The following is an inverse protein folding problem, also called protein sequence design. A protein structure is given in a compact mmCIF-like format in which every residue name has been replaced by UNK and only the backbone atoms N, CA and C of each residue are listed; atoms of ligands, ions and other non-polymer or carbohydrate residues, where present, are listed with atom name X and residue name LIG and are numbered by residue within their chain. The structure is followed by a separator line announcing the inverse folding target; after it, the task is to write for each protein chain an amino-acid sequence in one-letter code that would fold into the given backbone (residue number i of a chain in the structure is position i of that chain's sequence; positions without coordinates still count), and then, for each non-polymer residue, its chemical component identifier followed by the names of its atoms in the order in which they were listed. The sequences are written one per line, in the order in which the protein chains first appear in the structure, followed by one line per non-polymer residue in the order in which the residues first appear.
data_IF_597510603567
#
_entry.id   IF_597510603567
#
_cell.length_a   1.000
_cell.length_b   1.000
_cell.length_c   1.000
_cell.angle_alpha   90.00
_cell.angle_beta   90.00
_cell.angle_gamma   90.00
#
_symmetry.space_group_name_H-M   'P 1'
#
loop_
_entity.id
_entity.type
_entity.pdbx_description
1 polymer ?
#
# COMPACT_ATOMS: atom_id res chain seq x y z
N UNK A 1 0.79 -3.74 0.88
CA UNK A 1 0.15 -5.01 2.08
C UNK A 1 1.02 -6.01 1.25
N UNK A 2 1.25 -6.36 2.26
CA UNK A 2 2.39 -7.75 1.99
C UNK A 2 1.62 -8.52 1.64
N UNK A 3 1.08 -9.00 0.69
CA UNK A 3 0.67 -9.97 0.08
C UNK A 3 1.56 -10.98 0.16
N UNK A 4 1.55 -12.64 -0.29
CA UNK A 4 2.33 -13.63 -1.14
C UNK A 4 2.13 -13.13 -2.75
N UNK A 5 2.65 -12.53 -3.23
CA UNK A 5 2.27 -12.39 -4.76
C UNK A 5 3.57 -11.69 -5.09
N UNK A 6 3.47 -11.99 -6.50
CA UNK A 6 4.04 -11.13 -7.81
C UNK A 6 4.03 -8.84 -7.14
N UNK A 7 2.75 -8.60 -7.59
CA UNK A 7 2.38 -7.52 -7.26
C UNK A 7 3.27 -6.56 -5.90
N UNK A 8 3.15 -7.61 -4.56
CA UNK A 8 3.92 -6.91 -3.18
C UNK A 8 5.56 -6.79 -3.83
N UNK A 9 6.56 -8.03 -4.39
CA UNK A 9 7.57 -8.16 -4.54
C UNK A 9 7.96 -6.75 -5.48
N UNK A 10 7.08 -6.82 -6.62
CA UNK A 10 7.31 -5.32 -7.60
C UNK A 10 6.99 -4.24 -6.73
N UNK A 11 5.65 -3.79 -6.11
CA UNK A 11 5.86 -2.83 -5.18
C UNK A 11 7.28 -2.43 -4.42
N UNK A 12 7.48 -3.82 -3.75
CA UNK A 12 8.67 -3.20 -2.53
C UNK A 12 9.93 -3.18 -2.95
N UNK A 13 10.34 -3.49 -4.25
CA UNK A 13 11.73 -3.01 -4.93
C UNK A 13 11.49 -2.04 -6.04
N UNK A 14 10.13 -1.67 -6.22
CA UNK A 14 10.13 -0.33 -6.66
C UNK A 14 10.09 0.96 -6.02
N UNK A 15 10.26 0.78 -4.65
CA UNK A 15 10.26 1.91 -3.92
C UNK A 15 12.00 2.04 -3.57
N UNK A 16 12.62 0.86 -3.29
CA UNK A 16 13.93 1.05 -3.13
C UNK A 16 14.58 1.71 -4.37
N UNK A 17 14.36 1.42 -5.63
CA UNK A 17 14.37 1.99 -7.19
C UNK A 17 14.15 3.58 -7.33
N UNK A 18 12.85 3.73 -6.60
CA UNK A 18 12.74 5.15 -6.13
C UNK A 18 13.75 5.83 -5.16
N UNK A 19 14.19 5.49 -4.48
CA UNK A 19 14.51 5.55 -3.36
C UNK A 19 13.51 6.24 -1.93
N UNK A 20 12.41 5.52 -2.16
CA UNK A 20 11.31 5.09 -1.02
C UNK A 20 11.59 4.46 -0.19
N UNK A 21 11.20 4.76 1.24
CA UNK A 21 10.82 3.91 2.20
C UNK A 21 9.75 3.12 2.09
N UNK A 22 10.18 1.44 1.71
CA UNK A 22 8.90 0.46 2.00
C UNK A 22 8.50 0.48 3.35
N UNK A 23 7.17 0.42 3.54
CA UNK A 23 6.24 -0.15 4.84
C UNK A 23 5.64 -1.60 4.83
N UNK A 24 6.49 -2.80 4.94
CA UNK A 24 5.81 -3.84 4.68
C UNK A 24 4.39 -4.02 5.94
N UNK A 25 3.21 -4.05 5.69
CA UNK A 25 2.18 -4.49 5.97
C UNK A 25 2.15 -6.13 5.92
N UNK A 26 1.50 -6.75 7.28
CA UNK A 26 0.67 -8.31 7.50
C UNK A 26 -0.61 -7.94 7.05
N UNK A 27 -1.05 -8.88 6.68
CA UNK A 27 -2.35 -8.93 6.37
C UNK A 27 -3.08 -10.03 7.79
N UNK A 28 -3.83 -9.33 8.03
CA UNK A 28 -4.73 -9.66 9.40
C UNK A 28 -4.95 -11.17 9.49
N UNK A 29 -4.73 -12.09 9.65
CA UNK A 29 -4.70 -13.49 10.35
C UNK A 29 -6.06 -13.60 11.27
N UNK A 30 -7.12 -14.19 10.73
CA UNK A 30 -8.02 -14.72 11.65
C UNK A 30 -9.68 -13.64 11.19
N UNK A 31 -10.41 -14.62 10.97
CA UNK A 31 -11.93 -14.36 10.73
C UNK A 31 -12.57 -13.19 12.11
N UNK A 32 -13.29 -12.17 11.94
CA UNK A 32 -13.55 -11.07 12.44
C UNK A 32 -12.88 -10.42 13.23
N UNK A 33 -11.46 -10.12 12.94
CA UNK A 33 -10.66 -9.21 13.11
C UNK A 33 -10.73 -7.73 12.18
N UNK A 34 -11.32 -7.91 11.19
CA UNK A 34 -11.32 -6.60 10.46
C UNK A 34 -11.29 -5.29 11.34
N UNK A 35 -12.36 -5.09 12.21
CA UNK A 35 -11.77 -3.83 13.16
C UNK A 35 -10.42 -3.62 13.54
N UNK A 36 -10.42 -4.56 14.33
CA UNK A 36 -8.74 -4.22 14.59
C UNK A 36 -7.73 -4.46 13.84
N UNK A 37 -8.50 -5.26 12.62
CA UNK A 37 -6.94 -4.21 11.82
C UNK A 37 -6.98 -3.07 11.16
N UNK A 38 -8.20 -2.77 10.84
CA UNK A 38 -8.31 -1.20 10.79
C UNK A 38 -7.75 -0.10 11.10
N UNK A 39 -8.02 -0.46 13.07
CA UNK A 39 -7.60 0.33 13.98
C UNK A 39 -6.37 0.64 13.98
N UNK A 40 -5.23 -1.06 13.52
CA UNK A 40 -3.95 -0.81 13.54
C UNK A 40 -3.99 0.29 12.41
N UNK A 41 -4.47 0.06 11.04
CA UNK A 41 -3.70 0.63 10.00
C UNK A 41 -4.19 2.05 9.88
N UNK A 42 -4.97 2.16 10.75
CA UNK A 42 -4.92 3.73 10.77
C UNK A 42 -3.93 4.57 11.86
N UNK A 43 -3.81 3.78 12.51
CA UNK A 43 -2.59 4.26 13.68
C UNK A 43 -1.15 4.20 12.85
N UNK A 44 -0.99 3.02 11.95
CA UNK A 44 0.17 3.09 11.14
C UNK A 44 0.62 4.30 10.20
N UNK A 45 -0.38 4.51 9.34
CA UNK A 45 -1.23 5.52 8.56
C UNK A 45 -0.75 6.84 9.19
N UNK A 46 -1.28 7.03 10.57
CA UNK A 46 -1.27 8.41 11.14
C UNK A 46 0.53 8.97 11.65
N UNK A 47 1.46 7.24 11.71
CA UNK A 47 2.81 6.96 12.31
C UNK A 47 3.80 7.62 11.05
N UNK A 48 3.43 7.40 9.81
CA UNK A 48 4.32 7.24 9.23
C UNK A 48 3.82 7.94 7.60
N UNK A 49 2.67 8.04 7.90
CA UNK A 49 2.26 9.75 6.92
C UNK A 49 2.52 9.34 5.11
N UNK A 50 2.12 7.80 4.76
CA UNK A 50 2.64 7.88 3.32
C UNK A 50 2.28 8.61 2.38
N UNK A 51 3.49 8.23 1.14
CA UNK A 51 2.39 8.76 0.67
C UNK A 51 1.76 7.73 -0.50
N UNK A 52 1.99 6.61 -0.65
CA UNK A 52 1.24 5.54 -1.07
C UNK A 52 0.66 4.60 -0.37
N UNK A 53 -0.13 3.85 -0.31
CA UNK A 53 -0.63 2.54 -0.43
C UNK A 53 -0.97 1.58 -1.96
N UNK A 54 -0.28 0.52 -2.05
CA UNK A 54 -0.45 -0.46 -3.04
C UNK A 54 -0.87 -1.37 -2.07
N UNK A 55 -1.66 -2.76 -3.03
CA UNK A 55 -2.21 -4.09 -2.28
C UNK A 55 -3.14 -4.27 -3.33
N UNK A 56 -3.53 -5.87 -3.32
CA UNK A 56 -4.63 -6.22 -4.49
C UNK A 56 -5.53 -5.85 -4.14
N UNK A 57 -6.70 -5.51 -5.44
CA UNK A 57 -8.13 -5.27 -5.32
C UNK A 57 -8.95 -5.37 -4.20
N UNK A 58 -8.75 -6.57 -4.01
CA UNK A 58 -9.64 -6.77 -2.68
C UNK A 58 -9.40 -6.36 -1.34
N UNK A 59 -7.93 -5.75 -1.40
CA UNK A 59 -8.16 -4.69 0.17
C UNK A 59 -8.32 -3.36 -0.08
N UNK A 60 -8.81 -2.82 -1.24
CA UNK A 60 -8.29 -1.59 -1.65
C UNK A 60 -9.76 -0.83 -0.63
N UNK A 61 -10.68 -1.63 -0.68
CA UNK A 61 -12.50 -1.13 0.37
C UNK A 61 -12.06 -0.85 1.42
N UNK A 62 -11.18 -1.65 2.29
CA UNK A 62 -10.78 -1.38 3.56
C UNK A 62 -9.88 -0.63 3.95
N UNK A 63 -8.48 -0.62 2.94
CA UNK A 63 -8.13 0.30 2.83
C UNK A 63 -8.59 1.98 2.51
N UNK A 64 -9.59 2.03 1.69
CA UNK A 64 -10.12 3.40 1.73
C UNK A 64 -11.18 3.90 2.57
N UNK A 65 -11.58 2.99 3.83
CA UNK A 65 -12.57 3.37 4.99
C UNK A 65 -11.51 3.46 6.23
N UNK A 66 -10.15 3.17 6.03
CA UNK A 66 -9.18 3.89 7.00
C UNK A 66 -8.45 4.90 6.81
N UNK A 67 -8.68 5.44 5.51
CA UNK A 67 -7.92 6.51 5.11
C UNK A 67 -9.05 7.59 4.76
N UNK A 68 -10.06 7.51 4.96
CA UNK A 68 -11.09 8.50 4.37
C UNK A 68 -11.11 10.49 4.61
N UNK A 69 -10.23 10.28 5.88
CA UNK A 69 -9.76 11.61 5.93
C UNK A 69 -8.55 12.12 5.74
N UNK A 70 -7.84 11.32 5.02
CA UNK A 70 -6.45 11.29 4.61
C UNK A 70 -6.20 12.11 2.90
N UNK A 71 -6.14 13.30 3.02
CA UNK A 71 -6.78 13.80 1.79
C UNK A 71 -5.35 13.58 0.85
N UNK A 72 -4.22 13.42 1.00
CA UNK A 72 -2.70 13.59 0.27
C UNK A 72 -2.58 12.06 -0.26
N UNK A 73 -2.92 10.97 0.53
CA UNK A 73 -2.74 9.29 0.19
C UNK A 73 -3.17 8.96 -1.21
N UNK A 74 -2.44 8.51 -2.31
CA UNK A 74 -3.03 7.24 -3.14
C UNK A 74 -2.92 6.05 -2.22
N UNK A 75 -4.23 5.51 -3.22
CA UNK A 75 -4.37 3.96 -3.25
C UNK A 75 -4.61 3.45 -4.37
N UNK A 76 -3.93 2.33 -4.23
CA UNK A 76 -3.39 1.51 -5.64
C UNK A 76 -3.71 0.44 -5.78
N UNK A 77 -4.54 -0.24 -6.52
CA UNK A 77 -4.25 -1.48 -6.67
C UNK A 77 -2.94 -2.39 -7.76
N UNK A 78 -2.71 -3.37 -7.35
CA UNK A 78 -1.12 -3.46 -8.06
C UNK A 78 -1.80 -3.10 -9.82
N UNK A 79 -2.88 -3.67 -10.60
CA UNK A 79 -3.26 -2.97 -11.87
C UNK A 79 -3.08 -1.69 -12.00
N UNK A 80 -3.53 -0.82 -10.51
CA UNK A 80 -3.12 0.95 -11.08
C UNK A 80 -1.88 1.40 -10.98
N UNK A 81 -1.09 0.23 -10.47
CA UNK A 81 0.60 0.32 -10.16
C UNK A 81 1.14 0.02 -11.21
N UNK A 82 1.06 -0.80 -11.79
CA UNK A 82 1.00 -1.47 -12.94
C UNK A 82 0.84 -0.31 -14.61
N UNK A 83 -0.34 0.31 -14.18
CA UNK A 83 -0.89 1.07 -15.02
C UNK A 83 -0.11 2.65 -15.20
N UNK A 84 0.45 2.97 -13.90
CA UNK A 84 1.44 4.26 -13.66
C UNK A 84 2.32 4.51 -14.64
N UNK A 85 2.72 5.94 -15.71
CA UNK A 85 3.46 6.08 -16.63
C UNK A 85 4.85 5.73 -16.41
N UNK A 86 5.55 5.44 -17.04
CA UNK A 86 6.83 5.17 -17.15
C UNK A 86 7.89 6.29 -17.78
N UNK A 87 8.01 6.98 -17.05
CA UNK A 87 8.89 8.17 -17.40
C UNK A 87 10.43 7.59 -18.02
N UNK A 88 10.12 8.19 -19.10
CA UNK A 88 11.99 8.00 -19.81
C UNK A 88 13.23 8.66 -18.96
N UNK A 89 13.62 7.82 -17.62
CA UNK A 89 14.47 8.59 -16.99
C UNK A 89 15.87 7.61 -17.13
N UNK A 90 17.43 8.44 -16.78
CA UNK A 90 18.26 7.23 -16.86
C UNK A 90 18.19 7.00 -15.33
N UNK A 91 18.03 5.17 -14.92
CA UNK A 91 18.44 4.82 -13.78
C UNK A 91 19.57 4.83 -13.23
N UNK A 92 19.72 5.23 -11.71
CA UNK A 92 21.12 5.00 -11.19
C UNK A 92 22.10 4.66 -10.70
#
# INVERSE_FOLDING_TARGET
IAETSAGFVEAFFACQYAGLVAVPLAIPMGVGQRDSYTAKLKGLIASCNPAAIVSSEEWTPLIASATENTSALHILSDADFNALPEPEIALP
#
